data_IF_602731331853
#
_entry.id   IF_602731331853
#
_cell.length_a   1.000
_cell.length_b   1.000
_cell.length_c   1.000
_cell.angle_alpha   90.00
_cell.angle_beta   90.00
_cell.angle_gamma   90.00
#
_symmetry.space_group_name_H-M   'P 1'
#
loop_
_entity.id
_entity.type
_entity.pdbx_description
1 polymer ?
#
# COMPACT_ATOMS: atom_id res chain seq x y z
N UNK A 1 64.39 -8.33 67.35
CA UNK A 1 64.12 -9.08 68.93
C UNK A 1 64.31 -9.82 68.92
N UNK A 2 63.67 -11.47 68.73
CA UNK A 2 63.87 -12.80 69.70
C UNK A 2 62.84 -13.34 68.65
N UNK A 3 62.92 -14.52 67.56
CA UNK A 3 62.93 -15.52 67.33
C UNK A 3 61.27 -16.40 67.88
N UNK A 4 60.46 -16.51 66.96
CA UNK A 4 59.92 -18.41 67.45
C UNK A 4 59.36 -18.74 66.11
N UNK A 5 59.44 -19.68 66.45
CA UNK A 5 59.53 -20.96 65.57
C UNK A 5 58.50 -20.45 64.83
N UNK A 6 57.80 -20.14 63.52
CA UNK A 6 56.47 -20.01 62.07
C UNK A 6 57.14 -21.30 61.29
N UNK A 7 56.25 -22.38 61.87
CA UNK A 7 56.02 -23.52 60.38
C UNK A 7 55.76 -22.88 59.92
N UNK A 8 56.49 -23.46 58.31
CA UNK A 8 56.31 -23.37 57.32
C UNK A 8 55.26 -23.01 56.14
N UNK A 9 55.24 -21.42 56.36
CA UNK A 9 53.60 -21.45 54.98
C UNK A 9 54.54 -21.67 54.04
N UNK A 10 54.30 -22.51 53.23
CA UNK A 10 54.05 -22.62 51.79
C UNK A 10 53.38 -21.62 51.46
N UNK A 11 54.18 -20.91 50.27
CA UNK A 11 53.83 -20.11 49.99
C UNK A 11 53.65 -20.16 47.89
N UNK A 12 52.27 -20.72 47.72
CA UNK A 12 51.73 -21.07 46.29
C UNK A 12 51.95 -19.76 45.52
N UNK A 13 52.92 -19.23 44.73
CA UNK A 13 52.95 -17.93 43.72
C UNK A 13 52.42 -18.61 42.79
N UNK A 14 51.58 -17.82 42.01
CA UNK A 14 50.94 -18.05 40.28
C UNK A 14 50.89 -16.75 40.17
N UNK A 15 51.71 -16.97 38.87
CA UNK A 15 52.29 -16.16 37.59
C UNK A 15 50.75 -16.34 36.47
N UNK A 16 50.23 -15.01 36.46
CA UNK A 16 49.45 -14.93 35.14
C UNK A 16 50.23 -15.12 33.76
N UNK A 17 50.75 -15.85 33.46
CA UNK A 17 51.27 -15.51 32.08
C UNK A 17 50.10 -15.97 30.70
N UNK A 18 48.87 -15.35 30.85
CA UNK A 18 47.49 -16.39 30.00
C UNK A 18 48.43 -15.24 28.63
N UNK A 19 48.58 -14.03 28.75
CA UNK A 19 48.70 -13.36 26.93
C UNK A 19 50.14 -13.11 26.44
N UNK A 20 51.27 -13.57 27.50
CA UNK A 20 52.49 -14.13 26.99
C UNK A 20 52.24 -15.07 26.04
N UNK A 21 51.84 -15.98 26.52
CA UNK A 21 51.78 -17.21 26.21
C UNK A 21 51.19 -17.56 25.01
N UNK A 22 49.88 -16.63 25.06
CA UNK A 22 49.04 -16.53 23.33
C UNK A 22 49.80 -15.75 22.61
N UNK A 23 51.10 -15.13 22.83
CA UNK A 23 51.74 -14.18 21.69
C UNK A 23 52.81 -14.83 21.33
N UNK A 24 52.94 -15.98 22.34
CA UNK A 24 54.27 -17.08 22.02
C UNK A 24 53.68 -17.78 21.28
N UNK A 25 52.35 -18.65 21.13
CA UNK A 25 51.41 -19.10 20.00
C UNK A 25 51.56 -18.42 18.95
N UNK A 26 51.43 -17.19 18.78
CA UNK A 26 51.54 -16.33 17.70
C UNK A 26 53.03 -16.88 16.73
N UNK A 27 53.89 -16.50 17.74
CA UNK A 27 55.48 -16.74 16.95
C UNK A 27 55.71 -18.50 16.86
N UNK A 28 54.94 -18.91 17.07
CA UNK A 28 55.30 -20.43 16.81
C UNK A 28 54.80 -20.70 15.49
N UNK A 29 53.11 -20.22 15.66
CA UNK A 29 52.50 -19.95 13.85
C UNK A 29 53.47 -19.55 13.10
N UNK A 30 53.56 -18.38 13.22
CA UNK A 30 54.41 -17.30 12.22
C UNK A 30 55.51 -17.87 11.67
N UNK A 31 56.51 -19.00 12.93
CA UNK A 31 57.70 -19.28 12.21
C UNK A 31 57.50 -21.10 11.79
N UNK A 32 56.42 -21.66 11.14
CA UNK A 32 55.63 -22.83 10.95
C UNK A 32 55.99 -23.83 11.70
N UNK A 33 56.30 -23.21 13.56
CA UNK A 33 56.58 -24.41 14.66
C UNK A 33 55.42 -25.17 15.07
N UNK A 34 55.63 -26.32 15.49
CA UNK A 34 54.21 -26.97 15.93
C UNK A 34 53.12 -26.99 15.32
N UNK A 35 52.89 -27.07 13.81
CA UNK A 35 51.84 -26.47 12.87
C UNK A 35 51.18 -28.45 12.53
N UNK A 36 50.07 -28.10 13.10
CA UNK A 36 49.34 -29.87 12.63
C UNK A 36 48.32 -29.53 12.08
N UNK A 37 47.75 -28.68 11.56
CA UNK A 37 46.51 -28.15 10.47
C UNK A 37 47.42 -27.26 9.88
N UNK A 38 46.44 -27.02 8.59
CA UNK A 38 46.24 -25.74 7.38
C UNK A 38 44.41 -25.56 7.03
N UNK A 39 44.43 -24.27 7.19
CA UNK A 39 43.44 -23.72 6.99
C UNK A 39 43.54 -22.95 5.25
N UNK A 40 43.06 -23.72 4.38
CA UNK A 40 42.41 -23.04 3.11
C UNK A 40 41.53 -22.21 2.97
N UNK A 41 41.79 -20.69 1.59
CA UNK A 41 40.88 -20.04 1.57
C UNK A 41 41.37 -20.11 0.08
N UNK A 42 40.39 -20.27 -0.39
CA UNK A 42 40.88 -19.87 -1.94
C UNK A 42 42.27 -19.91 -2.45
N UNK A 43 43.10 -19.07 -3.07
CA UNK A 43 44.65 -19.39 -2.93
C UNK A 43 45.42 -18.83 -1.59
N UNK A 44 44.58 -18.44 -0.75
CA UNK A 44 45.63 -18.90 0.94
C UNK A 44 45.29 -19.83 1.77
N UNK A 45 46.71 -20.08 2.05
CA UNK A 45 46.75 -21.52 3.24
C UNK A 45 47.17 -20.61 4.67
N UNK A 46 46.66 -20.88 5.69
CA UNK A 46 46.96 -20.79 6.99
C UNK A 46 47.53 -22.28 7.74
N UNK A 47 49.12 -21.37 7.89
CA UNK A 47 49.33 -22.46 9.19
C UNK A 47 48.56 -21.76 10.56
N UNK A 48 48.32 -23.26 11.52
CA UNK A 48 47.36 -22.94 12.26
C UNK A 48 47.75 -24.34 13.16
N UNK A 49 47.47 -24.46 14.49
CA UNK A 49 47.28 -25.23 15.69
C UNK A 49 45.92 -25.85 15.99
N UNK A 50 45.51 -26.88 16.04
CA UNK A 50 44.25 -27.41 15.86
C UNK A 50 43.75 -27.08 17.40
N UNK A 51 44.66 -27.65 18.65
CA UNK A 51 44.37 -26.69 20.14
C UNK A 51 43.93 -25.69 20.25
N UNK A 52 44.56 -24.91 19.55
CA UNK A 52 44.73 -23.38 19.65
C UNK A 52 43.26 -23.08 19.04
N UNK A 53 42.72 -23.32 17.59
CA UNK A 53 41.70 -23.07 17.01
C UNK A 53 40.23 -23.88 17.43
N UNK A 54 40.35 -24.98 18.06
CA UNK A 54 39.44 -26.03 18.97
C UNK A 54 39.05 -25.02 20.11
N UNK A 55 40.05 -24.33 20.78
CA UNK A 55 39.63 -23.78 22.15
C UNK A 55 38.76 -22.32 22.08
N UNK A 56 38.64 -21.99 21.04
CA UNK A 56 38.22 -20.92 20.34
C UNK A 56 37.08 -20.77 19.43
N UNK A 57 36.74 -22.21 18.68
CA UNK A 57 36.11 -22.74 17.83
C UNK A 57 35.04 -23.31 18.22
N UNK A 58 33.75 -23.70 18.32
CA UNK A 58 32.95 -24.83 18.55
C UNK A 58 32.68 -25.46 17.37
N UNK A 59 32.64 -24.92 15.93
CA UNK A 59 32.80 -25.38 14.84
C UNK A 59 34.40 -25.98 14.27
N UNK A 60 35.24 -25.83 15.01
CA UNK A 60 36.62 -26.56 14.51
C UNK A 60 37.01 -27.18 15.70
N UNK A 61 36.58 -27.15 16.90
CA UNK A 61 36.31 -28.06 18.18
C UNK A 61 36.02 -29.53 16.96
N UNK A 62 34.19 -29.19 16.79
CA UNK A 62 33.57 -30.46 16.02
C UNK A 62 34.04 -30.86 14.93
N UNK A 63 34.88 -30.10 14.16
CA UNK A 63 35.46 -30.89 12.76
C UNK A 63 36.50 -31.22 13.17
N UNK A 64 37.69 -31.05 13.98
CA UNK A 64 38.77 -31.93 13.81
C UNK A 64 38.66 -33.03 14.85
N UNK A 65 37.30 -33.18 15.74
CA UNK A 65 37.24 -34.23 16.52
C UNK A 65 36.68 -35.25 15.65
N UNK A 66 35.96 -35.04 14.37
CA UNK A 66 35.42 -36.12 13.61
C UNK A 66 36.48 -36.37 12.53
N UNK A 67 37.06 -35.65 12.00
CA UNK A 67 38.10 -35.53 10.87
C UNK A 67 39.48 -35.61 11.28
N UNK A 68 39.81 -36.44 10.33
CA UNK A 68 41.80 -36.54 10.62
C UNK A 68 42.41 -35.84 10.02
N UNK A 69 41.73 -35.01 8.62
CA UNK A 69 42.36 -34.49 8.08
C UNK A 69 43.00 -33.02 8.29
N UNK A 70 44.15 -32.70 7.94
CA UNK A 70 44.95 -31.74 8.45
C UNK A 70 45.13 -30.60 7.72
N UNK A 71 44.44 -30.78 6.08
CA UNK A 71 43.49 -29.47 5.52
C UNK A 71 42.34 -29.02 5.81
N UNK A 72 42.19 -28.17 5.95
CA UNK A 72 40.60 -27.47 5.97
C UNK A 72 40.14 -26.84 4.94
N UNK A 73 39.13 -27.16 3.91
CA UNK A 73 38.76 -26.11 2.93
C UNK A 73 37.72 -25.29 4.18
N UNK A 74 37.89 -23.76 4.08
CA UNK A 74 36.98 -22.90 4.91
C UNK A 74 35.21 -22.87 3.89
N UNK A 75 34.57 -22.99 4.93
CA UNK A 75 33.31 -23.02 3.96
C UNK A 75 32.73 -21.51 3.51
N UNK A 76 33.23 -20.70 4.88
CA UNK A 76 33.03 -19.43 4.31
C UNK A 76 33.64 -18.49 5.20
N UNK A 77 34.10 -17.39 3.71
CA UNK A 77 35.11 -16.48 4.32
C UNK A 77 34.78 -15.53 3.69
N UNK A 78 33.52 -14.45 4.40
CA UNK A 78 32.90 -12.58 3.63
C UNK A 78 33.88 -12.30 3.72
N UNK A 79 34.21 -11.07 2.68
CA UNK A 79 35.32 -10.23 2.43
C UNK A 79 37.19 -10.62 2.73
N UNK A 80 37.05 -12.03 2.35
CA UNK A 80 38.71 -12.76 2.86
C UNK A 80 39.18 -12.20 4.20
N UNK A 81 38.03 -12.02 5.39
CA UNK A 81 37.81 -11.63 6.15
C UNK A 81 38.58 -12.67 7.68
N UNK A 82 38.97 -13.93 7.48
CA UNK A 82 39.06 -14.97 8.19
C UNK A 82 40.88 -14.56 8.58
N UNK A 83 41.63 -14.14 7.66
CA UNK A 83 43.21 -13.87 8.11
C UNK A 83 42.91 -12.90 9.63
N UNK A 84 41.94 -11.97 9.95
CA UNK A 84 41.55 -10.99 10.61
C UNK A 84 40.96 -12.35 11.73
N UNK A 85 40.41 -12.78 11.54
CA UNK A 85 39.91 -13.51 12.73
C UNK A 85 40.94 -14.67 13.30
N UNK A 86 41.83 -14.95 12.51
CA UNK A 86 42.81 -15.66 13.00
C UNK A 86 44.03 -15.10 13.45
N UNK A 87 44.51 -13.58 13.46
CA UNK A 87 44.76 -13.33 14.29
C UNK A 87 44.43 -12.46 15.73
N UNK A 88 42.64 -12.28 15.85
CA UNK A 88 42.23 -12.39 16.72
C UNK A 88 42.34 -13.89 17.98
N UNK A 89 42.19 -14.97 16.97
CA UNK A 89 42.27 -16.31 17.75
C UNK A 89 43.83 -16.22 18.56
N UNK A 90 44.73 -16.21 18.07
CA UNK A 90 46.26 -15.94 18.33
C UNK A 90 46.90 -14.53 18.82
N UNK A 91 46.01 -13.21 19.21
CA UNK A 91 47.06 -12.15 19.33
C UNK A 91 45.85 -11.53 20.64
N UNK A 92 44.12 -11.93 20.23
CA UNK A 92 43.48 -11.29 20.86
C UNK A 92 43.13 -9.49 20.98
N UNK A 93 43.79 -9.16 19.80
CA UNK A 93 43.49 -8.14 18.55
C UNK A 93 42.43 -8.43 17.39
N UNK A 94 41.64 -6.98 17.48
CA UNK A 94 41.09 -6.92 15.88
C UNK A 94 40.54 -5.61 15.85
N UNK A 95 40.04 -5.34 14.54
CA UNK A 95 40.19 -4.22 14.11
C UNK A 95 38.58 -3.94 13.60
N UNK A 96 37.85 -3.49 14.30
CA UNK A 96 36.47 -3.59 13.63
C UNK A 96 35.69 -2.31 13.06
N UNK A 97 35.38 -2.08 12.13
CA UNK A 97 34.46 -0.41 11.47
C UNK A 97 33.33 -1.01 10.96
N UNK A 98 32.72 0.20 10.27
CA UNK A 98 31.85 0.09 9.44
C UNK A 98 31.59 -0.80 7.88
N UNK A 99 32.87 -0.84 7.50
CA UNK A 99 33.00 -1.73 6.12
C UNK A 99 33.29 -3.31 6.47
N UNK A 100 33.67 -3.68 7.64
CA UNK A 100 34.17 -5.21 7.86
C UNK A 100 33.63 -5.82 9.00
N UNK A 101 32.79 -4.56 10.10
CA UNK A 101 31.66 -5.63 10.97
C UNK A 101 31.01 -6.42 10.76
N UNK A 102 30.68 -7.00 9.14
CA UNK A 102 29.11 -7.48 8.61
C UNK A 102 30.08 -8.58 8.86
N UNK A 103 31.58 -8.94 7.67
CA UNK A 103 32.53 -10.02 7.90
C UNK A 103 32.29 -10.66 9.28
N UNK A 104 33.09 -9.80 10.19
CA UNK A 104 33.34 -10.39 11.14
C UNK A 104 31.91 -10.74 12.17
N UNK A 105 30.91 -10.31 12.27
CA UNK A 105 29.75 -11.02 12.47
C UNK A 105 29.63 -12.41 11.84
N UNK A 106 29.21 -12.45 10.96
CA UNK A 106 29.45 -13.56 9.72
C UNK A 106 30.32 -14.77 10.14
N UNK A 107 31.73 -14.28 10.62
CA UNK A 107 32.89 -15.56 11.04
C UNK A 107 32.48 -15.77 12.18
N UNK A 108 32.36 -14.96 12.99
CA UNK A 108 32.10 -15.36 14.63
C UNK A 108 30.66 -16.26 14.75
N UNK A 109 30.02 -15.62 13.98
CA UNK A 109 28.24 -17.28 14.39
C UNK A 109 28.39 -18.35 13.27
N UNK A 110 29.20 -18.06 12.17
CA UNK A 110 29.68 -19.57 11.60
C UNK A 110 30.27 -20.45 12.05
N UNK A 111 31.17 -19.77 12.63
CA UNK A 111 32.61 -20.80 12.96
C UNK A 111 32.14 -20.74 14.84
N UNK A 112 31.33 -19.93 15.41
CA UNK A 112 30.70 -20.23 16.92
C UNK A 112 31.95 -19.43 17.92
N UNK A 113 32.96 -18.63 17.85
CA UNK A 113 34.04 -17.92 18.73
C UNK A 113 33.09 -16.81 19.20
N UNK A 114 32.60 -17.56 20.64
CA UNK A 114 31.65 -16.85 21.52
C UNK A 114 32.30 -15.37 21.60
N UNK A 115 33.46 -14.78 22.21
CA UNK A 115 34.25 -13.70 22.44
C UNK A 115 34.51 -13.10 21.27
N UNK A 116 34.77 -13.84 20.23
CA UNK A 116 34.30 -12.43 19.00
C UNK A 116 33.28 -12.00 18.49
N UNK A 117 31.99 -12.96 18.81
CA UNK A 117 30.78 -12.46 18.49
C UNK A 117 30.46 -11.55 19.60
N UNK A 118 30.18 -11.67 21.01
CA UNK A 118 30.31 -10.56 21.96
C UNK A 118 30.94 -8.96 21.52
N UNK A 119 32.17 -9.17 20.97
CA UNK A 119 33.38 -8.18 20.44
C UNK A 119 32.19 -7.50 19.72
N UNK A 120 31.80 -8.01 18.52
CA UNK A 120 31.22 -7.67 17.20
C UNK A 120 29.85 -7.17 17.45
N UNK A 121 29.45 -7.59 18.58
CA UNK A 121 27.62 -7.19 18.62
C UNK A 121 27.92 -5.58 19.33
N UNK A 122 29.19 -5.62 20.42
CA UNK A 122 29.11 -4.59 20.94
C UNK A 122 29.98 -3.51 20.21
N UNK A 123 30.80 -3.72 19.32
CA UNK A 123 31.21 -2.38 18.52
C UNK A 123 30.17 -2.08 17.56
N UNK A 124 29.10 -3.30 17.36
CA UNK A 124 27.79 -3.03 16.31
C UNK A 124 27.16 -2.31 16.73
N UNK A 125 27.13 -2.01 17.72
CA UNK A 125 25.89 -1.72 18.96
C UNK A 125 26.66 -0.18 18.91
N UNK A 126 27.81 0.05 19.35
CA UNK A 126 28.06 1.25 19.27
C UNK A 126 28.40 2.48 18.13
N UNK A 127 28.67 1.63 16.82
CA UNK A 127 28.46 2.50 15.30
C UNK A 127 27.36 2.57 15.08
N UNK A 128 26.20 1.53 15.09
CA UNK A 128 25.44 1.77 14.23
C UNK A 128 24.21 3.02 14.48
N UNK A 129 24.31 4.26 13.74
CA UNK A 129 23.19 5.33 14.02
C UNK A 129 22.20 5.11 12.67
N UNK A 130 21.32 6.52 12.78
CA UNK A 130 20.33 6.28 11.38
C UNK A 130 21.56 7.04 10.08
N UNK A 131 22.76 7.43 10.20
CA UNK A 131 23.88 7.46 9.22
C UNK A 131 23.97 6.16 8.79
N UNK A 132 24.41 5.26 9.21
CA UNK A 132 24.71 4.14 8.54
C UNK A 132 23.80 2.92 8.61
N UNK A 133 22.49 3.21 8.81
CA UNK A 133 21.55 1.89 9.18
C UNK A 133 21.64 1.20 7.78
N UNK A 134 21.45 2.09 6.86
CA UNK A 134 20.82 1.59 5.75
C UNK A 134 21.76 0.57 4.75
N UNK A 135 23.34 1.45 4.99
CA UNK A 135 24.66 0.32 4.64
C UNK A 135 24.84 -0.50 5.09
N UNK A 136 24.59 -0.35 6.67
CA UNK A 136 25.20 -1.85 7.27
C UNK A 136 24.01 -2.78 7.21
N UNK A 137 22.70 -2.70 7.03
CA UNK A 137 21.61 -3.47 7.00
C UNK A 137 21.76 -4.17 5.58
N UNK A 138 22.14 -3.53 4.84
CA UNK A 138 22.50 -3.99 2.96
C UNK A 138 23.74 -5.09 3.51
N UNK A 139 24.72 -4.92 3.62
CA UNK A 139 25.85 -5.60 4.57
C UNK A 139 25.56 -6.69 5.18
N UNK A 140 24.39 -6.65 6.11
CA UNK A 140 24.26 -7.91 7.17
C UNK A 140 23.12 -8.61 5.81
N UNK A 141 22.38 -8.33 5.23
CA UNK A 141 21.72 -9.26 4.29
C UNK A 141 22.70 -9.94 3.42
N UNK A 142 23.28 -9.48 2.59
CA UNK A 142 24.25 -9.80 1.32
C UNK A 142 25.22 -10.45 2.41
N UNK A 143 25.30 -10.84 3.48
CA UNK A 143 25.76 -12.31 4.14
C UNK A 143 25.12 -12.88 5.11
N UNK A 144 23.53 -12.48 4.24
CA UNK A 144 22.84 -13.59 5.14
C UNK A 144 22.58 -13.67 6.74
N UNK A 145 22.99 -12.23 7.23
CA UNK A 145 22.44 -12.32 8.83
C UNK A 145 21.61 -11.70 8.81
N UNK A 146 20.57 -12.39 9.75
CA UNK A 146 19.34 -11.88 10.16
C UNK A 146 19.06 -11.95 11.82
N UNK A 147 20.17 -11.93 12.58
CA UNK A 147 19.76 -11.90 13.52
C UNK A 147 19.55 -10.37 14.38
N UNK A 148 20.04 -9.80 13.47
CA UNK A 148 19.59 -7.89 13.93
C UNK A 148 18.96 -7.34 13.04
N UNK A 149 17.88 -8.01 12.55
CA UNK A 149 16.79 -7.43 11.51
C UNK A 149 15.67 -6.65 12.47
N UNK A 150 15.60 -6.89 13.94
CA UNK A 150 14.84 -6.54 14.74
C UNK A 150 15.64 -5.07 14.99
N UNK A 151 16.50 -4.85 15.21
CA UNK A 151 17.45 -3.61 15.82
C UNK A 151 17.72 -2.86 14.54
N UNK A 152 17.84 -3.30 13.20
CA UNK A 152 18.37 -2.05 12.16
C UNK A 152 16.29 -1.85 11.88
N UNK A 153 15.75 -2.73 11.62
CA UNK A 153 13.96 -2.11 11.47
C UNK A 153 13.38 -0.88 12.26
N UNK A 154 13.97 -1.35 14.25
CA UNK A 154 12.62 -0.26 14.39
C UNK A 154 14.02 1.26 15.08
N UNK A 155 15.27 1.04 14.03
CA UNK A 155 15.67 2.54 13.78
C UNK A 155 15.09 3.11 12.43
N UNK A 156 15.26 2.18 11.52
CA UNK A 156 14.53 2.66 10.19
C UNK A 156 13.20 3.07 10.46
N UNK A 157 12.03 2.13 11.18
CA UNK A 157 10.58 2.24 10.99
C UNK A 157 10.31 3.78 12.09
N UNK A 158 10.55 4.35 12.96
CA UNK A 158 11.01 5.25 13.64
C UNK A 158 11.26 6.99 12.97
N UNK A 159 11.83 6.37 11.57
CA UNK A 159 12.78 7.70 11.20
C UNK A 159 12.03 7.53 9.43
N UNK A 160 11.46 6.53 8.95
CA UNK A 160 10.85 6.32 8.12
C UNK A 160 10.20 7.29 7.10
N UNK A 161 9.64 8.55 7.89
CA UNK A 161 8.72 10.00 7.53
C UNK A 161 10.40 10.74 7.15
N UNK A 162 11.18 10.87 7.35
CA UNK A 162 12.00 11.28 7.75
C UNK A 162 12.62 12.22 6.15
N UNK A 163 13.85 13.11 6.30
CA UNK A 163 13.78 13.17 4.73
C UNK A 163 15.08 12.73 4.33
N UNK A 164 15.80 12.26 5.46
CA UNK A 164 17.23 11.26 4.54
C UNK A 164 16.04 9.97 3.98
N UNK A 165 14.90 9.34 4.33
CA UNK A 165 14.64 8.21 4.07
C UNK A 165 13.04 8.39 2.96
N UNK A 166 13.42 10.26 2.78
CA UNK A 166 12.33 10.14 1.20
C UNK A 166 12.36 9.28 0.31
N UNK A 167 13.63 8.52 0.18
CA UNK A 167 13.19 7.25 -1.37
C UNK A 167 13.15 5.95 -0.66
N UNK A 168 12.06 5.99 -0.37
CA UNK A 168 11.56 4.09 -0.22
C UNK A 168 12.26 3.19 -0.89
N UNK A 169 12.28 3.24 -2.40
CA UNK A 169 12.77 2.26 -3.02
C UNK A 169 14.61 2.04 -2.69
N UNK A 170 15.41 3.29 -2.10
CA UNK A 170 16.49 2.92 -1.73
C UNK A 170 16.48 2.30 0.03
N UNK A 171 15.41 2.38 0.51
CA UNK A 171 15.28 1.65 1.68
C UNK A 171 15.13 -0.20 0.97
N UNK A 172 14.07 -0.30 0.76
CA UNK A 172 14.03 -1.62 0.13
C UNK A 172 14.98 -2.49 -0.89
N UNK A 173 16.08 -1.44 -1.25
CA UNK A 173 16.97 -2.44 -1.89
C UNK A 173 18.17 -2.79 -0.72
N UNK A 174 17.78 -2.24 0.34
CA UNK A 174 18.87 -2.54 1.56
C UNK A 174 18.48 -3.30 2.91
N UNK A 175 17.20 -3.63 2.94
CA UNK A 175 16.30 -4.43 3.82
C UNK A 175 15.91 -5.99 3.27
N UNK A 176 16.03 -7.06 4.18
CA UNK A 176 15.39 -8.34 4.28
C UNK A 176 14.11 -8.02 4.25
N UNK A 177 12.99 -9.04 3.39
CA UNK A 177 11.54 -9.42 3.95
C UNK A 177 11.09 -9.38 5.64
N UNK A 178 11.93 -9.95 6.47
CA UNK A 178 11.80 -10.10 7.85
C UNK A 178 11.89 -8.44 8.30
N UNK A 179 12.83 -7.57 7.77
CA UNK A 179 12.96 -6.23 8.41
C UNK A 179 12.02 -5.72 7.71
N UNK A 180 11.38 -5.65 6.47
CA UNK A 180 10.21 -5.31 5.81
C UNK A 180 9.12 -5.48 6.61
N UNK A 181 8.82 -6.48 7.06
CA UNK A 181 7.55 -7.40 7.60
C UNK A 181 7.63 -6.36 9.50
N UNK A 182 8.76 -6.28 9.78
CA UNK A 182 8.91 -5.58 11.09
C UNK A 182 8.69 -4.08 11.10
N UNK A 183 9.32 -3.58 9.88
CA UNK A 183 8.92 -1.87 9.80
C UNK A 183 8.18 -2.26 9.25
N UNK A 184 7.00 -2.58 8.80
CA UNK A 184 5.58 -2.21 8.62
C UNK A 184 4.79 -2.63 9.18
N UNK A 185 5.36 -3.13 10.55
CA UNK A 185 4.27 -3.85 11.79
C UNK A 185 4.19 -2.26 12.32
N UNK A 186 5.58 -1.88 12.77
CA UNK A 186 5.80 -0.82 13.85
C UNK A 186 4.33 0.70 13.05
N UNK A 187 4.65 0.67 11.54
CA UNK A 187 4.02 2.13 10.98
C UNK A 187 2.44 2.01 11.54
N UNK A 188 1.71 2.28 12.32
CA UNK A 188 0.34 2.02 12.61
C UNK A 188 -0.03 3.20 12.04
N UNK A 189 0.48 4.48 11.31
CA UNK A 189 -0.48 5.37 11.02
C UNK A 189 -1.32 5.08 9.27
N UNK A 190 -0.33 3.96 8.79
CA UNK A 190 -0.63 3.31 7.45
C UNK A 190 -1.29 2.45 7.28
N UNK A 191 -2.31 2.39 6.45
CA UNK A 191 -3.45 1.39 6.11
C UNK A 191 -2.74 0.15 5.61
N UNK A 192 -4.04 -1.00 5.98
CA UNK A 192 -3.09 -2.39 5.20
C UNK A 192 -3.20 -2.11 3.77
N UNK A 193 -4.18 -1.74 2.92
CA UNK A 193 -3.74 -0.99 1.36
C UNK A 193 -2.53 -0.34 1.21
N UNK A 194 -1.98 0.42 1.93
CA UNK A 194 -1.34 1.02 1.91
C UNK A 194 0.37 0.64 2.25
N UNK A 195 -0.08 -0.23 3.12
CA UNK A 195 1.42 -1.43 3.45
C UNK A 195 1.40 -2.25 2.28
N UNK A 196 0.00 -2.80 1.30
CA UNK A 196 0.35 -3.96 -0.04
C UNK A 196 1.34 -2.99 -0.79
N UNK A 197 0.41 -2.11 -0.88
CA UNK A 197 1.40 -1.66 -2.17
C UNK A 197 2.68 -1.25 -2.19
N UNK A 198 3.40 -1.31 -0.68
CA UNK A 198 4.49 -0.69 -0.14
C UNK A 198 5.52 -2.29 -0.73
N UNK A 199 4.34 -3.29 0.28
CA UNK A 199 5.20 -4.79 -0.41
C UNK A 199 5.38 -5.16 -1.69
N UNK A 200 3.92 -4.28 -2.76
CA UNK A 200 4.46 -4.97 -3.69
C UNK A 200 5.71 -4.01 -4.68
N UNK A 201 5.86 -2.99 -3.81
CA UNK A 201 6.59 -2.49 -4.62
C UNK A 201 8.48 -2.68 -4.39
N UNK A 202 8.18 -3.40 -3.00
CA UNK A 202 9.55 -4.14 -2.70
C UNK A 202 9.59 -4.95 -3.65
N UNK A 203 8.60 -6.03 -3.51
CA UNK A 203 9.10 -7.34 -4.40
C UNK A 203 9.13 -7.39 -5.92
N UNK A 204 8.82 -5.81 -6.45
CA UNK A 204 9.26 -5.48 -7.79
C UNK A 204 10.43 -5.07 -8.03
N UNK A 205 11.25 -4.96 -6.94
CA UNK A 205 13.03 -4.28 -6.82
C UNK A 205 12.90 -5.53 -6.81
N UNK A 206 12.87 -6.78 -5.63
CA UNK A 206 13.33 -7.80 -5.15
C UNK A 206 13.09 -8.92 -5.74
N UNK A 207 12.25 -9.56 -6.54
CA UNK A 207 11.46 -10.59 -6.55
C UNK A 207 12.31 -12.23 -6.50
N UNK A 208 11.34 -13.07 -6.72
CA UNK A 208 12.08 -14.15 -5.81
C UNK A 208 12.61 -14.36 -4.36
N UNK A 209 11.71 -14.19 -3.51
CA UNK A 209 11.71 -14.04 -2.35
C UNK A 209 11.17 -15.78 -1.60
N UNK A 210 11.96 -15.89 -0.91
CA UNK A 210 12.30 -17.70 -0.26
C UNK A 210 10.33 -17.31 0.55
N UNK A 211 9.67 -18.98 0.73
CA UNK A 211 8.52 -19.19 1.44
C UNK A 211 8.08 -18.57 2.69
N UNK A 212 9.43 -18.98 3.13
CA UNK A 212 9.04 -18.55 4.26
C UNK A 212 9.08 -16.98 4.84
N UNK A 213 10.06 -16.09 4.08
CA UNK A 213 9.68 -14.89 4.06
C UNK A 213 8.74 -14.38 3.32
N UNK A 214 7.79 -15.01 2.58
CA UNK A 214 6.69 -14.63 2.02
C UNK A 214 5.54 -14.82 3.05
N UNK A 215 5.72 -15.91 3.88
CA UNK A 215 5.08 -16.23 5.25
C UNK A 215 4.92 -15.05 6.18
N UNK A 216 6.28 -14.54 6.32
CA UNK A 216 6.66 -13.78 7.56
C UNK A 216 5.87 -12.20 6.85
N UNK A 217 6.14 -11.91 5.33
CA UNK A 217 5.33 -10.44 5.19
C UNK A 217 4.02 -10.42 5.16
N UNK A 218 3.55 -12.10 4.97
CA UNK A 218 1.97 -12.00 4.81
C UNK A 218 1.08 -12.09 6.61
N UNK A 219 2.02 -12.48 7.63
CA UNK A 219 1.34 -12.31 8.48
C UNK A 219 0.96 -10.20 9.38
N UNK A 220 1.38 -9.75 8.65
CA UNK A 220 1.20 -8.70 9.76
C UNK A 220 -0.15 -8.58 9.13
N UNK A 221 -0.98 -9.11 7.86
CA UNK A 221 -2.66 -8.63 7.97
C UNK A 221 -3.16 -10.05 8.50
N UNK A 222 -4.50 -9.72 8.43
CA UNK A 222 -5.55 -10.58 8.93
C UNK A 222 -5.92 -11.23 7.39
N UNK A 223 -5.68 -12.20 6.85
CA UNK A 223 -6.56 -12.47 5.50
C UNK A 223 -7.69 -13.25 6.05
N UNK A 224 -8.20 -13.37 7.21
CA UNK A 224 -9.59 -13.92 7.63
C UNK A 224 -11.20 -12.87 7.29
N UNK A 225 -10.58 -11.93 7.50
CA UNK A 225 -11.50 -10.50 7.15
C UNK A 225 -12.21 -10.58 5.79
N UNK A 226 -13.22 -10.44 5.45
CA UNK A 226 -14.43 -10.53 4.60
C UNK A 226 -13.84 -10.04 2.93
N UNK A 227 -13.23 -8.76 3.71
CA UNK A 227 -12.68 -7.50 2.10
C UNK A 227 -11.56 -7.74 2.24
N UNK A 228 -10.56 -9.04 2.56
CA UNK A 228 -9.31 -9.50 2.19
C UNK A 228 -9.10 -9.47 0.87
N UNK A 229 -9.97 -10.31 0.09
CA UNK A 229 -10.40 -10.87 -1.22
C UNK A 229 -10.01 -9.51 -2.03
N UNK A 230 -10.16 -8.26 -1.44
CA UNK A 230 -10.19 -7.03 -2.49
C UNK A 230 -8.69 -6.36 -2.77
N UNK A 231 -7.87 -7.11 -1.74
CA UNK A 231 -6.17 -6.56 -2.21
C UNK A 231 -6.05 -7.01 -3.48
N UNK A 232 -6.61 -8.20 -3.45
CA UNK A 232 -6.30 -8.41 -5.08
C UNK A 232 -6.41 -8.62 -6.39
N UNK A 233 -7.61 -7.34 -6.12
CA UNK A 233 -8.26 -7.05 -6.68
C UNK A 233 -7.46 -5.70 -7.75
N UNK A 234 -6.84 -4.66 -6.14
CA UNK A 234 -6.48 -3.74 -6.50
C UNK A 234 -4.85 -3.80 -6.65
N UNK A 235 -4.25 -4.62 -6.89
CA UNK A 235 -3.34 -4.48 -6.17
C UNK A 235 -2.31 -6.52 -7.01
N UNK A 236 -0.82 -6.03 -7.00
CA UNK A 236 -0.57 -7.58 -7.85
C UNK A 236 -0.19 -9.07 -6.32
N UNK A 237 0.15 -8.43 -5.59
CA UNK A 237 -0.32 -9.67 -4.42
C UNK A 237 0.56 -10.95 -4.90
N UNK A 238 2.10 -10.77 -5.75
CA UNK A 238 2.73 -11.78 -6.47
C UNK A 238 3.37 -12.96 -4.94
N UNK A 239 3.65 -11.80 -3.91
CA UNK A 239 4.64 -11.96 -2.75
C UNK A 239 3.46 -13.39 -1.92
N UNK A 240 2.34 -13.60 -2.03
CA UNK A 240 1.77 -13.94 -1.07
C UNK A 240 1.44 -15.52 -1.12
N UNK A 241 1.58 -16.13 -0.13
CA UNK A 241 1.93 -17.66 -0.29
C UNK A 241 0.50 -18.56 -1.01
N UNK A 242 0.73 -19.43 -1.83
CA UNK A 242 -0.04 -19.76 -2.22
C UNK A 242 -1.20 -20.97 -1.75
N UNK A 243 -0.93 -21.02 -0.55
CA UNK A 243 -2.29 -21.34 0.49
C UNK A 243 -3.25 -20.46 0.70
N UNK A 244 -3.14 -19.02 0.93
CA UNK A 244 -3.54 -18.17 1.67
C UNK A 244 -4.08 -17.56 0.08
N UNK A 245 -3.33 -17.21 -1.13
CA UNK A 245 -3.85 -16.85 -2.81
C UNK A 245 -5.00 -17.33 -3.12
N UNK A 246 -4.86 -18.79 -3.01
CA UNK A 246 -5.29 -20.00 -3.99
C UNK A 246 -7.05 -19.77 -3.19
N UNK A 247 -7.04 -19.65 -1.82
CA UNK A 247 -8.57 -19.34 -0.94
C UNK A 247 -9.33 -18.04 -1.76
N UNK A 248 -8.13 -17.13 -1.70
CA UNK A 248 -9.05 -15.86 -2.09
C UNK A 248 -9.22 -15.43 -3.29
N UNK A 249 -8.45 -16.05 -4.08
CA UNK A 249 -8.41 -15.85 -5.54
C UNK A 249 -9.81 -16.85 -6.15
N UNK A 250 -9.98 -17.88 -5.86
CA UNK A 250 -11.52 -18.73 -5.87
C UNK A 250 -12.38 -18.04 -5.12
N UNK A 251 -12.58 -17.76 -4.11
CA UNK A 251 -13.52 -16.58 -3.65
C UNK A 251 -13.56 -15.34 -4.51
N UNK A 252 -13.19 -15.07 -5.46
CA UNK A 252 -13.02 -13.76 -6.60
C UNK A 252 -13.93 -14.21 -7.22
N UNK A 253 -13.28 -15.75 -7.91
CA UNK A 253 -14.12 -16.68 -9.07
C UNK A 253 -15.17 -16.54 -8.75
N UNK A 254 -15.36 -16.97 -8.10
CA UNK A 254 -16.89 -17.48 -7.63
C UNK A 254 -17.92 -16.36 -7.64
N UNK A 255 -17.13 -15.02 -7.29
CA UNK A 255 -18.19 -14.17 -6.83
C UNK A 255 -18.61 -13.66 -8.33
N UNK A 256 -17.54 -14.08 -8.97
CA UNK A 256 -17.67 -12.84 -10.43
C UNK A 256 -18.33 -13.98 -11.44
N UNK A 257 -18.35 -15.21 -11.20
CA UNK A 257 -19.51 -16.00 -11.68
C UNK A 257 -20.63 -15.94 -11.56
N UNK A 258 -20.93 -16.03 -10.10
CA UNK A 258 -22.52 -15.74 -9.65
C UNK A 258 -23.21 -14.39 -10.09
N UNK A 259 -22.00 -13.16 -10.17
CA UNK A 259 -22.36 -11.74 -10.82
C UNK A 259 -23.04 -11.52 -12.29
N UNK A 260 -21.49 -13.10 -13.11
CA UNK A 260 -21.64 -12.81 -14.63
C UNK A 260 -23.26 -13.86 -14.57
N UNK A 261 -23.33 -14.70 -14.17
CA UNK A 261 -24.80 -15.79 -14.20
C UNK A 261 -26.29 -14.75 -14.30
N UNK A 262 -26.09 -13.70 -12.70
CA UNK A 262 -26.82 -12.83 -12.47
C UNK A 262 -27.38 -11.93 -13.77
N UNK A 263 -26.41 -11.71 -14.25
CA UNK A 263 -26.42 -10.49 -15.53
C UNK A 263 -26.96 -11.24 -16.96
N UNK A 264 -26.43 -12.14 -17.05
CA UNK A 264 -27.12 -12.99 -18.01
C UNK A 264 -28.46 -13.46 -18.17
N UNK A 265 -28.91 -13.79 -16.45
CA UNK A 265 -30.39 -13.92 -16.41
C UNK A 265 -31.13 -12.38 -16.60
N UNK A 266 -30.80 -11.60 -16.13
CA UNK A 266 -31.09 -9.88 -16.08
C UNK A 266 -30.93 -9.77 -17.70
N UNK A 267 -30.32 -9.87 -18.61
CA UNK A 267 -30.05 -9.83 -19.86
C UNK A 267 -30.86 -10.33 -21.08
N UNK A 268 -31.06 -11.66 -20.50
CA UNK A 268 -31.74 -12.31 -21.81
C UNK A 268 -33.30 -12.12 -20.96
N UNK A 269 -33.76 -11.53 -20.15
CA UNK A 269 -35.35 -10.57 -19.74
C UNK A 269 -35.80 -9.97 -20.52
N UNK A 270 -34.93 -9.03 -20.70
CA UNK A 270 -34.42 -7.41 -20.85
C UNK A 270 -33.87 -7.31 -22.55
N UNK A 271 -33.77 -7.96 -23.34
CA UNK A 271 -32.80 -8.16 -24.56
C UNK A 271 -33.05 -6.65 -25.49
N UNK A 272 -34.12 -6.15 -25.54
CA UNK A 272 -34.13 -5.08 -26.33
C UNK A 272 -34.57 -4.04 -25.92
N UNK A 273 -34.82 -3.50 -24.15
CA UNK A 273 -35.16 -1.92 -23.72
C UNK A 273 -34.52 -1.51 -22.60
N UNK A 274 -33.38 -1.88 -22.39
CA UNK A 274 -32.62 -1.22 -20.99
C UNK A 274 -31.28 -0.44 -21.69
N UNK A 275 -31.68 1.23 -20.73
CA UNK A 275 -30.12 1.55 -20.98
C UNK A 275 -28.68 1.03 -21.22
N UNK A 276 -28.11 1.37 -22.57
CA UNK A 276 -26.53 0.80 -22.84
C UNK A 276 -25.98 1.21 -21.27
N UNK A 277 -25.76 1.85 -20.13
CA UNK A 277 -25.33 1.76 -19.11
C UNK A 277 -25.81 0.59 -18.25
N UNK A 278 -26.49 -0.18 -18.69
CA UNK A 278 -27.23 -0.59 -17.34
C UNK A 278 -25.80 -2.00 -17.46
N UNK A 279 -25.69 -2.61 -18.62
CA UNK A 279 -24.50 -3.55 -18.57
C UNK A 279 -23.09 -3.17 -18.11
N UNK A 280 -23.01 -1.57 -18.23
CA UNK A 280 -21.96 -1.66 -17.62
C UNK A 280 -22.01 -1.31 -15.85
N UNK A 281 -23.07 -1.32 -15.14
CA UNK A 281 -22.89 -1.15 -13.55
C UNK A 281 -22.65 -3.10 -13.13
N UNK A 282 -23.21 -4.25 -14.45
CA UNK A 282 -22.54 -5.49 -13.49
C UNK A 282 -21.27 -5.37 -14.14
N UNK A 283 -20.63 -4.95 -14.99
CA UNK A 283 -19.29 -4.98 -15.61
C UNK A 283 -18.72 -4.37 -14.59
N UNK A 284 -18.64 -3.41 -14.02
CA UNK A 284 -18.27 -2.59 -12.68
C UNK A 284 -18.36 -3.89 -11.85
N UNK A 285 -19.28 -4.51 -11.17
CA UNK A 285 -19.45 -5.54 -10.14
C UNK A 285 -18.44 -6.28 -10.11
N UNK A 286 -18.68 -6.84 -11.17
CA UNK A 286 -17.90 -8.37 -11.75
C UNK A 286 -16.22 -7.71 -11.89
N UNK A 287 -16.01 -6.70 -12.37
CA UNK A 287 -14.40 -6.49 -12.27
C UNK A 287 -13.88 -6.32 -10.97
N UNK A 288 -14.74 -5.71 -9.95
CA UNK A 288 -14.42 -5.50 -8.22
C UNK A 288 -14.95 -6.72 -7.82
N UNK A 289 -15.83 -7.60 -8.00
CA UNK A 289 -16.32 -8.75 -7.49
C UNK A 289 -16.79 -8.45 -6.32
N UNK A 290 -17.96 -7.38 -6.45
CA UNK A 290 -18.82 -6.69 -5.83
C UNK A 290 -20.06 -7.51 -6.45
N UNK A 291 -21.17 -7.27 -4.72
CA UNK A 291 -22.73 -7.96 -4.98
C UNK A 291 -23.23 -6.72 -5.54
N UNK A 292 -23.82 -6.93 -6.82
CA UNK A 292 -24.87 -6.27 -7.96
C UNK A 292 -25.88 -5.83 -7.07
N UNK A 293 -26.34 -5.37 -5.94
CA UNK A 293 -27.19 -4.96 -5.50
C UNK A 293 -27.52 -3.75 -5.88
N UNK A 294 -29.19 -4.14 -6.42
CA UNK A 294 -30.04 -2.58 -6.67
C UNK A 294 -29.77 -1.51 -6.04
N UNK A 295 -28.64 -0.76 -6.09
CA UNK A 295 -28.55 0.04 -5.40
C UNK A 295 -28.66 1.53 -6.32
N UNK A 296 -29.39 2.63 -5.32
CA UNK A 296 -29.92 3.45 -6.16
C UNK A 296 -28.45 4.13 -6.47
N UNK A 297 -28.09 4.62 -7.55
CA UNK A 297 -26.98 5.46 -8.69
C UNK A 297 -27.45 6.66 -8.26
N UNK A 298 -26.25 7.70 -8.02
CA UNK A 298 -25.51 8.73 -8.54
C UNK A 298 -25.60 8.53 -9.89
N UNK A 299 -26.59 9.00 -11.27
CA UNK A 299 -26.34 8.16 -12.38
C UNK A 299 -25.20 9.09 -13.01
N UNK A 300 -25.57 10.85 -12.83
CA UNK A 300 -24.63 11.38 -13.15
C UNK A 300 -23.27 11.57 -12.91
N UNK A 301 -23.02 11.18 -11.85
CA UNK A 301 -21.61 10.63 -11.14
C UNK A 301 -20.85 9.68 -11.93
N UNK A 302 -22.05 8.53 -12.41
CA UNK A 302 -21.64 7.40 -13.36
C UNK A 302 -21.26 7.99 -14.14
N UNK A 303 -22.04 8.46 -15.13
CA UNK A 303 -21.67 8.85 -16.66
C UNK A 303 -20.43 9.48 -16.82
N UNK A 304 -20.55 10.68 -15.85
CA UNK A 304 -19.00 11.73 -15.39
C UNK A 304 -17.63 10.93 -15.66
N UNK A 305 -17.67 9.51 -14.72
CA UNK A 305 -16.52 8.60 -14.60
C UNK A 305 -16.16 7.27 -14.86
N UNK A 306 -17.93 7.42 -16.15
CA UNK A 306 -18.04 6.05 -16.53
C UNK A 306 -18.14 4.90 -15.57
N UNK A 307 -18.80 4.89 -14.48
CA UNK A 307 -18.16 4.00 -13.94
C UNK A 307 -16.88 3.61 -12.51
N UNK A 308 -16.49 5.00 -12.83
CA UNK A 308 -15.03 5.29 -11.94
C UNK A 308 -13.84 4.63 -13.30
N UNK A 309 -14.28 4.57 -14.27
CA UNK A 309 -12.93 4.08 -15.31
C UNK A 309 -11.86 5.38 -15.57
N UNK A 310 -12.73 6.41 -15.94
CA UNK A 310 -11.97 7.82 -16.15
C UNK A 310 -12.21 8.78 -15.72
N UNK A 311 -11.08 9.82 -15.65
CA UNK A 311 -11.05 11.24 -15.02
C UNK A 311 -12.78 11.36 -15.37
N UNK A 312 -13.47 12.73 -14.65
CA UNK A 312 -14.65 13.06 -15.50
C UNK A 312 -14.76 13.66 -16.67
N UNK A 313 -15.54 13.00 -17.14
CA UNK A 313 -15.77 13.30 -18.94
C UNK A 313 -17.29 14.46 -18.88
N UNK A 314 -17.52 15.43 -20.26
CA UNK A 314 -18.78 16.31 -20.14
C UNK A 314 -19.20 15.38 -20.91
N UNK A 315 -20.57 15.10 -20.18
CA UNK A 315 -21.72 13.82 -20.49
C UNK A 315 -22.07 14.26 -21.51
N UNK A 316 -22.23 15.77 -21.66
CA UNK A 316 -23.49 16.21 -22.90
C UNK A 316 -22.51 16.22 -23.87
N UNK A 317 -21.36 16.53 -24.48
CA UNK A 317 -20.47 16.52 -25.33
C UNK A 317 -20.29 15.08 -25.66
N UNK A 318 -20.18 14.13 -25.22
CA UNK A 318 -20.87 12.87 -25.88
C UNK A 318 -21.65 12.28 -25.54
N UNK A 319 -22.67 12.66 -25.64
CA UNK A 319 -24.15 12.61 -26.12
C UNK A 319 -24.27 11.54 -25.23
N UNK A 320 -23.98 11.77 -23.70
CA UNK A 320 -24.72 11.06 -22.60
C UNK A 320 -26.12 11.09 -22.13
N UNK A 321 -26.20 12.04 -22.06
CA UNK A 321 -27.35 13.10 -21.80
C UNK A 321 -27.78 13.94 -22.51
N UNK A 322 -29.17 14.30 -23.51
CA UNK A 322 -29.66 15.03 -23.93
C UNK A 322 -30.11 16.25 -23.45
N UNK A 323 -29.93 17.32 -23.58
CA UNK A 323 -30.14 18.50 -22.64
C UNK A 323 -31.04 19.66 -23.80
N UNK A 324 -32.42 20.29 -23.32
CA UNK A 324 -33.13 21.11 -24.30
C UNK A 324 -33.34 22.23 -22.92
N UNK A 325 -33.41 23.56 -23.23
CA UNK A 325 -33.26 24.26 -22.24
C UNK A 325 -34.10 25.81 -22.93
N UNK A 326 -34.65 26.60 -22.44
CA UNK A 326 -34.58 27.76 -22.29
C UNK A 326 -33.45 28.96 -22.55
N UNK A 327 -33.56 30.05 -23.14
CA UNK A 327 -32.40 30.85 -24.04
C UNK A 327 -31.01 31.39 -22.73
N UNK A 328 -29.78 30.43 -22.82
CA UNK A 328 -29.20 30.30 -21.67
C UNK A 328 -28.27 32.24 -21.34
N UNK A 329 -28.12 32.37 -20.69
CA UNK A 329 -27.26 33.86 -20.98
C UNK A 329 -25.65 33.27 -21.19
N UNK A 330 -25.02 34.43 -21.76
CA UNK A 330 -23.81 33.99 -21.93
C UNK A 330 -22.97 33.36 -20.76
N UNK A 331 -22.09 32.55 -21.11
CA UNK A 331 -20.80 31.81 -20.44
C UNK A 331 -21.83 30.71 -19.44
N UNK A 332 -23.09 30.80 -19.53
CA UNK A 332 -24.08 30.37 -18.11
C UNK A 332 -24.46 28.73 -19.32
N UNK A 333 -24.21 28.10 -20.40
CA UNK A 333 -24.19 26.98 -20.98
C UNK A 333 -25.12 25.23 -20.49
N UNK A 334 -26.25 25.35 -20.90
CA UNK A 334 -26.91 23.95 -20.18
C UNK A 334 -26.17 22.95 -19.42
N UNK A 335 -24.79 22.59 -20.45
CA UNK A 335 -24.29 21.67 -19.50
C UNK A 335 -23.82 21.69 -18.75
N UNK A 336 -23.41 23.21 -18.03
CA UNK A 336 -22.90 23.52 -16.77
C UNK A 336 -23.69 23.35 -15.61
N UNK A 337 -24.89 22.56 -15.96
CA UNK A 337 -25.52 22.38 -14.85
C UNK A 337 -25.20 20.98 -13.88
N UNK A 338 -24.77 20.52 -14.82
CA UNK A 338 -24.02 19.46 -13.82
C UNK A 338 -22.66 19.66 -13.24
N UNK A 339 -22.34 20.33 -14.10
CA UNK A 339 -20.60 20.83 -13.27
C UNK A 339 -20.35 21.42 -11.45
N UNK A 340 -19.38 21.15 -11.23
CA UNK A 340 -19.61 21.69 -9.56
C UNK A 340 -18.11 22.58 -9.27
N UNK A 341 -18.94 24.05 -9.37
CA UNK A 341 -17.44 24.77 -9.22
C UNK A 341 -18.16 25.96 -9.38
N UNK A 342 -17.38 27.14 -10.58
CA UNK A 342 -17.45 28.57 -11.04
C UNK A 342 -18.47 28.32 -12.41
N UNK A 343 -18.96 27.66 -12.61
CA UNK A 343 -19.24 27.35 -13.71
C UNK A 343 -20.91 27.19 -13.38
N UNK A 344 -22.23 27.37 -13.79
CA UNK A 344 -23.60 27.04 -13.78
C UNK A 344 -24.15 26.75 -15.21
N UNK A 345 -25.62 26.74 -15.08
CA UNK A 345 -26.53 27.29 -16.51
C UNK A 345 -27.40 27.94 -15.57
N UNK A 346 -27.73 29.54 -16.40
CA UNK A 346 -28.52 30.25 -16.36
C UNK A 346 -29.38 30.53 -17.42
N UNK A 347 -31.01 30.83 -16.79
CA UNK A 347 -31.50 31.77 -17.93
C UNK A 347 -32.79 32.58 -17.84
N UNK A 348 -33.19 33.45 -18.46
CA UNK A 348 -34.11 34.15 -17.56
C UNK A 348 -35.42 34.04 -18.39
N UNK A 349 -36.88 34.12 -17.76
CA UNK A 349 -37.87 33.94 -18.68
C UNK A 349 -38.64 34.98 -17.98
N UNK A 350 -40.04 35.19 -18.22
CA UNK A 350 -41.39 35.83 -18.04
C UNK A 350 -42.35 35.13 -17.49
N UNK A 351 -43.68 35.55 -17.17
CA UNK A 351 -44.97 35.01 -16.45
C UNK A 351 -45.37 34.05 -18.04
N UNK A 352 -45.20 34.77 -19.37
CA UNK A 352 -45.61 34.01 -20.21
C UNK A 352 -44.56 33.02 -20.89
N UNK A 353 -43.51 32.97 -20.91
CA UNK A 353 -42.50 32.12 -20.80
C UNK A 353 -41.41 31.87 -20.09
N UNK A 354 -41.68 31.08 -18.87
CA UNK A 354 -41.42 30.29 -18.06
C UNK A 354 -39.96 29.99 -17.96
N UNK A 355 -38.53 30.19 -17.59
CA UNK A 355 -37.34 29.34 -17.95
C UNK A 355 -37.54 27.87 -17.43
N UNK A 356 -37.08 26.70 -18.10
CA UNK A 356 -37.05 25.57 -18.12
C UNK A 356 -35.78 24.93 -18.44
N UNK A 357 -35.27 23.56 -17.59
CA UNK A 357 -34.40 22.63 -18.22
C UNK A 357 -34.93 21.51 -17.89
N UNK A 358 -34.50 20.47 -19.57
CA UNK A 358 -34.99 19.50 -19.69
C UNK A 358 -33.72 18.58 -20.05
N UNK A 359 -33.75 17.52 -19.58
CA UNK A 359 -32.79 16.44 -19.93
C UNK A 359 -33.29 15.04 -20.55
N UNK A 360 -32.39 14.27 -20.75
CA UNK A 360 -33.11 12.87 -21.48
C UNK A 360 -31.52 12.17 -20.95
N UNK A 361 -32.01 10.73 -20.74
CA UNK A 361 -31.14 9.91 -20.95
C UNK A 361 -31.08 8.89 -21.86
N UNK A 362 -32.32 9.88 -22.65
CA UNK A 362 -32.53 8.56 -24.20
C UNK A 362 -33.73 7.85 -23.70
N UNK A 363 -34.79 7.76 -24.75
CA UNK A 363 -35.70 7.25 -24.95
C UNK A 363 -36.28 5.46 -24.39
N UNK A 364 -34.60 4.50 -24.43
CA UNK A 364 -34.71 3.76 -23.92
C UNK A 364 -33.99 3.12 -22.41
N UNK A 365 -34.15 4.42 -21.68
CA UNK A 365 -32.94 4.48 -20.08
C UNK A 365 -33.76 3.58 -19.40
N UNK A 366 -34.62 3.39 -19.63
CA UNK A 366 -35.63 3.00 -18.29
C UNK A 366 -35.48 3.49 -17.01
N UNK A 367 -35.09 4.57 -16.65
CA UNK A 367 -34.10 4.88 -15.38
C UNK A 367 -35.34 5.76 -14.77
N UNK A 368 -35.19 5.02 -13.45
CA UNK A 368 -36.33 5.72 -12.63
C UNK A 368 -35.81 6.64 -11.52
N UNK A 369 -35.81 7.62 -11.84
CA UNK A 369 -35.23 8.79 -10.75
C UNK A 369 -36.26 8.96 -9.59
N UNK A 370 -35.41 8.53 -8.73
CA UNK A 370 -35.85 8.83 -7.17
C UNK A 370 -35.25 9.47 -6.23
N UNK A 371 -34.13 10.22 -6.63
CA UNK A 371 -33.67 11.57 -5.93
C UNK A 371 -32.94 12.62 -6.93
N UNK A 372 -33.50 14.02 -6.67
CA UNK A 372 -32.97 14.86 -6.94
C UNK A 372 -31.95 16.27 -6.62
N UNK A 373 -30.92 16.53 -6.41
CA UNK A 373 -30.03 17.61 -5.77
C UNK A 373 -29.42 18.49 -6.78
N UNK A 374 -29.46 19.49 -6.40
CA UNK A 374 -29.11 20.70 -7.47
C UNK A 374 -28.74 22.19 -6.38
N UNK A 375 -27.93 22.46 -6.76
CA UNK A 375 -27.64 24.19 -6.14
C UNK A 375 -28.45 24.91 -7.00
N UNK A 376 -29.15 25.72 -6.60
CA UNK A 376 -30.43 27.06 -7.31
C UNK A 376 -29.35 29.19 -7.06
N UNK A 377 -28.69 28.38 -5.68
CA UNK A 377 -27.80 29.82 -5.43
C UNK A 377 -26.45 29.75 -5.53
N UNK A 378 -25.59 30.77 -6.14
CA UNK A 378 -24.24 30.71 -6.10
C UNK A 378 -23.76 31.62 -4.56
N UNK A 379 -22.43 31.29 -3.94
CA UNK A 379 -21.62 32.12 -3.19
C UNK A 379 -20.65 32.97 -4.00
N UNK A 380 -20.98 34.00 -3.69
CA UNK A 380 -19.86 35.53 -4.19
C UNK A 380 -18.71 35.85 -3.59
N UNK A 381 -17.65 35.77 -3.78
CA UNK A 381 -16.50 36.24 -3.08
C UNK A 381 -16.98 37.67 -2.59
N UNK A 382 -17.45 38.25 -2.42
CA UNK A 382 -17.57 39.93 -2.47
C UNK A 382 -19.44 40.48 -2.57
N UNK A 383 -20.30 39.99 -2.63
CA UNK A 383 -21.96 40.24 -2.62
C UNK A 383 -22.59 39.37 -2.44
N UNK A 384 -23.69 39.13 -0.92
CA UNK A 384 -24.45 38.47 -1.17
C UNK A 384 -24.72 36.79 -1.39
N UNK A 385 -26.29 36.33 -0.98
CA UNK A 385 -26.55 35.10 -1.88
C UNK A 385 -27.37 35.95 -3.02
N UNK A 386 -26.97 34.80 -4.17
CA UNK A 386 -28.19 35.36 -5.23
C UNK A 386 -29.26 34.73 -5.04
N UNK A 387 -30.30 35.95 -5.31
CA UNK A 387 -31.65 35.67 -4.85
C UNK A 387 -31.77 33.94 -5.24
N UNK A 388 -33.24 33.13 -4.81
CA UNK A 388 -33.50 31.95 -5.24
C UNK A 388 -35.00 31.83 -5.66
N UNK A 389 -34.91 31.25 -6.54
CA UNK A 389 -36.68 30.43 -6.79
C UNK A 389 -37.40 30.23 -5.39
N UNK A 390 -38.64 30.00 -5.61
CA UNK A 390 -39.25 29.44 -4.10
C UNK A 390 -39.29 27.93 -4.33
N UNK A 391 -39.89 27.38 -5.63
CA UNK A 391 -39.82 26.73 -6.01
C UNK A 391 -39.68 26.31 -7.37
N UNK A 392 -39.37 25.08 -7.59
CA UNK A 392 -39.45 24.29 -9.53
C UNK A 392 -40.33 22.98 -9.38
N UNK A 393 -40.47 23.25 -10.61
CA UNK A 393 -41.88 21.89 -10.97
C UNK A 393 -41.14 20.69 -11.75
N UNK A 394 -41.11 19.74 -10.79
CA UNK A 394 -39.89 18.75 -11.72
C UNK A 394 -41.25 17.60 -12.30
N UNK A 395 -41.35 17.54 -13.76
CA UNK A 395 -41.57 17.08 -14.36
C UNK A 395 -41.82 16.25 -15.70
N UNK A 396 -42.01 15.11 -16.23
CA UNK A 396 -41.80 14.03 -16.57
C UNK A 396 -43.10 13.86 -18.17
N UNK A 397 -42.33 13.58 -19.17
CA UNK A 397 -42.82 12.77 -20.58
C UNK A 397 -42.10 11.85 -21.14
N UNK A 398 -43.26 10.88 -21.92
CA UNK A 398 -42.67 10.18 -22.70
C UNK A 398 -42.97 10.76 -24.22
N UNK A 399 -43.68 11.47 -24.56
CA UNK A 399 -43.91 11.95 -25.48
C UNK A 399 -42.39 13.01 -26.05
N UNK A 400 -42.68 13.56 -26.83
CA UNK A 400 -42.08 14.42 -27.56
C UNK A 400 -41.38 15.82 -26.81
N UNK A 401 -40.20 16.26 -26.47
CA UNK A 401 -39.92 17.17 -25.17
C UNK A 401 -40.45 18.44 -24.94
N UNK A 402 -41.15 18.94 -26.59
CA UNK A 402 -42.15 20.11 -26.86
C UNK A 402 -43.42 19.74 -26.69
N UNK A 403 -44.12 18.38 -25.93
CA UNK A 403 -45.48 18.25 -25.83
C UNK A 403 -45.63 18.38 -24.21
N UNK A 404 -46.74 18.34 -23.64
CA UNK A 404 -47.30 18.37 -22.20
C UNK A 404 -46.79 17.40 -21.44
N UNK A 405 -45.97 17.95 -20.10
CA UNK A 405 -45.04 17.33 -19.20
C UNK A 405 -46.38 16.92 -17.96
N UNK A 406 -46.64 15.59 -17.28
CA UNK A 406 -46.69 15.74 -16.07
C UNK A 406 -46.38 15.72 -14.78
N UNK A 407 -47.09 16.81 -13.89
CA UNK A 407 -46.11 17.35 -12.95
C UNK A 407 -45.85 15.99 -12.06
N UNK A 408 -44.44 15.82 -11.73
CA UNK A 408 -43.85 14.95 -10.71
C UNK A 408 -43.73 14.96 -8.66
N UNK A 409 -43.40 16.24 -9.02
CA UNK A 409 -43.09 16.81 -7.81
C UNK A 409 -42.95 18.64 -7.87
N UNK A 410 -43.00 19.14 -6.67
CA UNK A 410 -42.80 20.13 -6.52
C UNK A 410 -41.78 20.45 -5.94
N UNK A 411 -40.70 20.75 -5.96
CA UNK A 411 -39.57 21.02 -5.12
C UNK A 411 -39.06 22.36 -4.96
N UNK A 412 -38.66 22.56 -3.21
CA UNK A 412 -38.09 23.51 -2.55
C UNK A 412 -37.15 24.03 -2.83
N UNK A 413 -37.11 25.22 -3.44
CA UNK A 413 -35.45 25.78 -3.46
C UNK A 413 -35.20 26.84 -3.10
N UNK A 414 -35.93 27.53 -1.90
CA UNK A 414 -35.85 28.37 -1.66
C UNK A 414 -34.65 28.56 -0.34
N UNK A 415 -33.97 27.64 -0.02
CA UNK A 415 -32.80 27.47 0.97
C UNK A 415 -31.68 28.16 0.03
N UNK A 416 -31.78 27.61 -1.57
CA UNK A 416 -30.59 27.61 -2.64
C UNK A 416 -30.03 26.47 -3.19
N UNK A 417 -30.70 25.05 -2.20
CA UNK A 417 -30.03 23.92 -2.19
C UNK A 417 -31.86 23.34 -2.02
N UNK A 418 -31.45 22.39 -3.73
CA UNK A 418 -32.55 21.30 -3.68
C UNK A 418 -31.90 19.84 -3.23
N UNK A 419 -32.79 19.42 -2.16
CA UNK A 419 -32.58 17.69 -2.29
C UNK A 419 -33.10 17.24 -1.85
N UNK A 420 -34.42 16.49 -2.76
CA UNK A 420 -35.74 15.87 -2.48
C UNK A 420 -35.89 14.58 -3.08
N UNK A 421 -36.35 13.66 -2.45
CA UNK A 421 -36.65 12.49 -2.84
C UNK A 421 -38.02 12.52 -3.95
N UNK A 422 -38.20 12.09 -4.84
CA UNK A 422 -39.86 11.88 -5.63
C UNK A 422 -40.15 10.23 -5.99
N UNK A 423 -41.37 10.60 -5.93
CA UNK A 423 -42.20 8.99 -5.86
C UNK A 423 -42.69 9.01 -7.41
N UNK A 424 -41.56 8.18 -7.94
CA UNK A 424 -42.18 7.65 -9.64
C UNK A 424 -42.26 6.07 -9.47
N UNK A 425 -43.71 6.00 -10.15
CA UNK A 425 -44.04 4.44 -10.31
C UNK A 425 -43.77 4.14 -11.52
N UNK A 426 -43.33 4.96 -12.89
CA UNK A 426 -42.52 4.47 -14.04
C UNK A 426 -41.71 5.71 -14.60
N UNK A 427 -40.84 5.28 -15.47
CA UNK A 427 -39.43 5.97 -15.86
C UNK A 427 -40.50 6.78 -16.87
N UNK A 428 -39.81 8.02 -17.43
CA UNK A 428 -40.33 9.23 -18.25
C UNK A 428 -38.58 9.37 -19.22
N UNK A 429 -39.39 9.40 -20.75
CA UNK A 429 -38.15 9.63 -21.28
C UNK A 429 -37.23 11.25 -21.51
N UNK A 430 -38.17 11.94 -20.93
CA UNK A 430 -37.51 13.42 -20.88
C UNK A 430 -37.87 13.89 -19.48
N UNK A 431 -37.16 14.62 -18.36
CA UNK A 431 -37.85 15.31 -17.55
C UNK A 431 -36.98 16.51 -17.54
N UNK A 432 -38.43 17.80 -16.68
CA UNK A 432 -38.04 18.94 -17.01
C UNK A 432 -38.05 19.95 -15.50
N UNK A 433 -36.64 20.55 -15.43
CA UNK A 433 -36.84 21.53 -14.51
C UNK A 433 -37.64 22.38 -14.62
N UNK A 434 -39.09 23.14 -14.64
CA UNK A 434 -39.93 24.16 -14.82
C UNK A 434 -39.86 25.25 -14.04
N UNK A 435 -39.61 26.68 -13.68
CA UNK A 435 -39.47 28.11 -12.78
C UNK A 435 -40.72 28.41 -13.12
N UNK A 436 -42.17 28.02 -12.27
CA UNK A 436 -43.26 28.23 -12.44
C UNK A 436 -43.56 29.59 -11.57
N UNK A 437 -42.76 29.49 -10.80
CA UNK A 437 -42.79 31.21 -9.56
C UNK A 437 -41.47 32.23 -9.46
N UNK A 438 -42.30 33.08 -9.46
CA UNK A 438 -40.60 34.25 -9.32
C UNK A 438 -39.69 34.12 -7.88
N UNK A 439 -38.67 34.57 -8.28
CA UNK A 439 -37.69 34.69 -7.23
C UNK A 439 -38.18 35.33 -6.10
N UNK A 440 -37.69 35.16 -4.92
CA UNK A 440 -37.85 36.24 -3.44
C UNK A 440 -37.53 37.47 -3.98
N UNK A 441 -36.31 37.58 -4.88
CA UNK A 441 -36.28 38.92 -4.99
C UNK A 441 -36.72 39.64 -6.45
N UNK A 442 -38.10 38.91 -6.73
CA UNK A 442 -38.90 39.31 -8.20
C UNK A 442 -37.89 39.52 -9.45
N UNK A 443 -38.94 38.41 -10.64
CA UNK A 443 -38.28 37.89 -11.30
C UNK A 443 -38.61 36.52 -12.07
N UNK A 444 -37.65 36.04 -12.64
CA UNK A 444 -37.87 34.51 -13.44
C UNK A 444 -36.35 34.43 -13.86
N UNK A 445 -35.68 33.60 -13.00
CA UNK A 445 -34.00 33.49 -13.12
C UNK A 445 -33.90 32.33 -12.68
N UNK A 446 -33.67 31.25 -13.54
CA UNK A 446 -32.91 29.45 -13.28
C UNK A 446 -31.70 29.66 -12.93
N UNK A 447 -31.16 29.21 -12.18
CA UNK A 447 -30.34 28.85 -12.01
C UNK A 447 -29.75 27.40 -11.39
N UNK A 448 -29.01 26.82 -12.22
CA UNK A 448 -28.46 24.97 -12.00
C UNK A 448 -27.07 25.21 -11.79
N UNK A 449 -26.50 24.27 -10.42
CA UNK A 449 -25.03 24.47 -10.22
C UNK A 449 -25.07 22.63 -9.88
N UNK A 450 -24.40 21.77 -9.88
CA UNK A 450 -23.87 20.46 -9.17
C UNK A 450 -25.49 19.56 -9.43
N UNK A 451 -26.01 19.78 -10.41
CA UNK A 451 -27.46 18.81 -10.55
C UNK A 451 -26.81 17.54 -10.52
N UNK A 452 -27.19 17.06 -9.39
CA UNK A 452 -27.04 15.33 -9.85
C UNK A 452 -28.38 14.54 -9.15
N UNK A 453 -28.74 13.65 -10.21
CA UNK A 453 -29.73 12.60 -10.21
C UNK A 453 -29.46 10.95 -9.28
N UNK A 454 -30.34 10.57 -8.94
CA UNK A 454 -30.14 9.28 -8.03
C UNK A 454 -31.81 8.54 -9.17
N UNK A 455 -31.28 7.18 -8.78
CA UNK A 455 -31.93 6.59 -9.31
C UNK A 455 -32.12 4.95 -9.63
N UNK A 456 -32.93 4.00 -9.83
CA UNK A 456 -32.45 2.59 -10.52
C UNK A 456 -33.09 2.73 -11.90
N UNK A 457 -32.03 1.48 -12.56
CA UNK A 457 -32.31 1.17 -13.19
C UNK A 457 -34.03 -0.12 -13.38
N UNK A 458 -35.26 0.29 -14.00
CA UNK A 458 -36.30 0.15 -14.43
C UNK A 458 -35.77 -1.25 -15.17
N UNK A 459 -36.62 -2.46 -14.68
CA UNK A 459 -36.59 -3.47 -15.17
C UNK A 459 -38.04 -4.20 -14.93
N UNK A 460 -38.70 -4.47 -15.86
CA UNK A 460 -39.88 -5.28 -16.54
C UNK A 460 -40.28 -6.72 -16.26
#
# INVERSE_FOLDING_TARGET
MILGPNEGMNGIFSVDMSNDLFLKFNDFRKSGVFIDCHILSNEERFDCHKIILTRWSKYFYRYFSTCSDSNVQLPKNPGNFFKNVLEFIYTRKITLNEENISFAYKCAEFYEIEELHKIVVEQLNSILSIKNVLKLSKQFVENEISSQDEKFSSIISKNFNSEKFKSKTNIFKCISPTMLANILSDLTEYTPSEKIKMIDLYYSIKPNIKEADKISLSNIFDWSDENSYKYFINHNCDWIPSNISRKLINLIINIRRSLIDQAEKEFNINSNSVFWIFPFTYLNSIQYAEVHNQKEFEITHFLKTLGGKTEKVGIVEYGLVNLISSHSLYCCEPKNAFEKGNHYFCSIGNSSSAPFFTFSFGTNSKFLVTRIECHTSMDHKYQGKTPTPKFLRFEGTNNDPNSEFTLIAKLDASSGVISQNVDLKKPYHYYRLLMSDMEIGGGYIMRLNDLKIFGYFFID
#
